data_IF_409503807466
#
_entry.id   IF_409503807466
#
_cell.length_a   1.000
_cell.length_b   1.000
_cell.length_c   1.000
_cell.angle_alpha   90.00
_cell.angle_beta   90.00
_cell.angle_gamma   90.00
#
_symmetry.space_group_name_H-M   'P 1'
#
loop_
_entity.id
_entity.type
_entity.pdbx_description
1 polymer ?
#
# COMPACT_ATOMS: atom_id res chain seq x y z
N UNK A 1 47.20 -4.87 71.51
CA UNK A 1 45.53 -4.72 70.52
C UNK A 1 45.68 -3.41 69.96
N UNK A 2 45.72 -3.17 68.26
CA UNK A 2 45.28 -2.13 67.82
C UNK A 2 44.86 -2.81 66.62
N UNK A 3 43.58 -1.90 66.19
CA UNK A 3 42.40 -2.19 65.39
C UNK A 3 42.81 -1.40 64.32
N UNK A 4 42.83 -2.18 63.12
CA UNK A 4 42.87 -1.70 61.57
C UNK A 4 41.73 -1.55 60.95
N UNK A 5 40.93 -1.08 60.71
CA UNK A 5 39.88 -0.79 60.14
C UNK A 5 40.70 -0.92 58.00
N UNK A 6 39.22 -1.78 57.59
CA UNK A 6 39.72 -2.00 56.42
C UNK A 6 38.94 -0.69 55.23
N UNK A 7 38.78 -0.18 55.10
CA UNK A 7 37.96 0.84 54.62
C UNK A 7 38.11 -0.12 53.15
N UNK A 8 36.91 -0.93 52.46
CA UNK A 8 36.80 -0.90 50.73
C UNK A 8 36.00 -0.31 49.76
N UNK A 9 36.60 0.51 49.27
CA UNK A 9 36.41 1.56 47.87
C UNK A 9 36.17 0.67 46.99
N UNK A 10 34.54 0.94 46.89
CA UNK A 10 33.84 0.29 45.66
C UNK A 10 34.00 1.50 44.32
N UNK A 11 34.56 1.05 43.36
CA UNK A 11 34.63 1.71 42.44
C UNK A 11 33.25 1.55 41.62
N UNK A 12 32.22 2.76 41.59
CA UNK A 12 31.10 2.48 40.60
C UNK A 12 31.42 2.89 39.29
N UNK A 13 31.77 1.74 38.46
CA UNK A 13 31.58 2.23 37.10
C UNK A 13 30.35 2.69 36.73
N UNK A 14 30.38 4.13 36.45
CA UNK A 14 29.19 4.66 35.58
C UNK A 14 29.12 3.81 34.20
N UNK A 15 28.86 3.12 33.76
CA UNK A 15 28.52 2.72 31.99
C UNK A 15 27.58 4.56 31.84
N UNK A 16 28.38 5.04 31.33
CA UNK A 16 27.66 5.86 29.91
C UNK A 16 26.68 5.08 28.88
N UNK A 17 25.26 4.90 29.42
CA UNK A 17 24.59 4.43 28.18
C UNK A 17 24.08 6.08 27.30
N UNK A 18 24.72 5.54 26.17
CA UNK A 18 24.92 6.30 24.70
C UNK A 18 23.48 6.17 24.89
N UNK A 19 22.72 7.72 24.86
CA UNK A 19 21.39 7.48 23.91
C UNK A 19 21.52 7.25 22.78
N UNK A 20 20.52 5.59 23.09
CA UNK A 20 19.96 5.25 21.36
C UNK A 20 19.44 6.05 20.56
N UNK A 21 19.74 6.28 19.60
CA UNK A 21 19.19 6.94 18.10
C UNK A 21 17.66 6.46 18.26
N UNK A 22 16.22 7.47 18.67
CA UNK A 22 15.10 7.00 18.90
C UNK A 22 14.64 7.54 17.18
N UNK A 23 13.91 6.45 16.69
CA UNK A 23 12.99 6.37 15.03
C UNK A 23 11.91 6.51 15.42
N UNK A 24 10.96 7.03 14.95
CA UNK A 24 9.25 6.82 14.59
C UNK A 24 9.09 7.04 13.32
N UNK A 25 8.25 5.62 12.89
CA UNK A 25 7.54 6.29 11.66
C UNK A 25 6.15 6.02 11.36
N UNK A 26 5.39 6.92 10.68
CA UNK A 26 4.08 7.07 10.19
C UNK A 26 4.04 6.27 9.04
N UNK A 27 3.62 5.21 8.89
CA UNK A 27 3.49 5.21 7.22
C UNK A 27 1.94 4.87 6.75
N UNK A 28 1.83 5.57 5.39
CA UNK A 28 0.22 6.01 5.01
C UNK A 28 0.17 5.12 3.80
N UNK A 29 -1.32 5.14 3.52
CA UNK A 29 -1.62 3.90 2.15
C UNK A 29 -1.16 4.77 1.32
N UNK A 30 -0.95 6.41 1.29
CA UNK A 30 -0.57 6.76 0.10
C UNK A 30 0.90 6.96 -0.54
N UNK A 31 1.74 5.73 -0.03
CA UNK A 31 3.08 5.96 -0.41
C UNK A 31 3.63 7.38 -0.47
N UNK A 32 3.41 7.45 1.17
CA UNK A 32 4.48 8.40 1.97
C UNK A 32 4.70 7.55 2.97
N UNK A 33 5.53 8.50 4.06
CA UNK A 33 5.82 8.62 5.43
C UNK A 33 6.32 9.09 6.31
N UNK A 34 5.76 9.63 7.56
CA UNK A 34 6.37 10.46 8.30
C UNK A 34 7.34 9.71 9.05
N UNK A 35 8.46 10.40 9.08
CA UNK A 35 9.81 9.98 9.91
C UNK A 35 10.34 11.25 11.24
N UNK A 36 10.19 10.68 12.10
CA UNK A 36 11.08 11.47 13.45
C UNK A 36 11.68 10.76 13.77
N UNK A 37 13.33 11.21 13.44
CA UNK A 37 14.50 10.76 14.18
C UNK A 37 15.22 11.80 15.25
N UNK A 38 15.34 11.72 16.56
CA UNK A 38 16.05 11.87 17.79
C UNK A 38 17.44 11.83 17.60
N UNK A 39 18.68 12.60 17.38
CA UNK A 39 19.80 12.03 17.73
C UNK A 39 20.57 13.16 18.24
N UNK A 40 21.97 13.08 18.66
CA UNK A 40 22.66 13.81 19.06
C UNK A 40 23.69 14.63 18.08
N UNK A 41 23.72 15.89 18.03
CA UNK A 41 24.27 16.28 17.09
C UNK A 41 25.64 17.57 17.46
N UNK A 42 26.74 17.92 16.95
CA UNK A 42 27.53 18.21 17.37
C UNK A 42 26.94 19.48 16.64
N UNK A 43 27.37 20.76 17.45
CA UNK A 43 27.64 22.32 16.78
C UNK A 43 28.79 22.98 16.99
N UNK A 44 29.32 23.59 16.37
CA UNK A 44 30.40 24.71 16.62
C UNK A 44 29.48 26.14 17.12
N UNK A 45 30.95 26.67 17.67
CA UNK A 45 30.43 28.37 18.52
C UNK A 45 30.73 29.37 17.27
N UNK A 46 29.43 30.05 17.18
CA UNK A 46 29.59 30.36 15.67
C UNK A 46 28.79 29.95 14.41
N UNK A 47 28.84 30.68 13.41
CA UNK A 47 28.49 29.88 12.01
C UNK A 47 29.22 28.73 12.11
N UNK A 48 28.34 27.23 11.72
CA UNK A 48 28.98 26.76 11.15
C UNK A 48 27.52 25.32 10.52
N UNK A 49 28.61 24.76 9.45
CA UNK A 49 27.84 23.46 8.52
C UNK A 49 27.13 22.23 9.34
N UNK A 50 26.30 21.79 10.06
CA UNK A 50 26.06 20.29 10.29
C UNK A 50 24.98 19.57 9.79
N UNK A 51 25.88 18.72 9.31
CA UNK A 51 25.16 17.24 8.40
C UNK A 51 24.33 16.35 9.38
N UNK A 52 23.49 15.98 8.56
CA UNK A 52 22.71 14.70 8.83
C UNK A 52 22.46 13.55 8.27
N UNK A 53 23.04 12.37 7.92
CA UNK A 53 23.29 11.50 7.33
C UNK A 53 22.27 10.55 7.40
N UNK A 54 22.24 9.47 6.47
CA UNK A 54 21.18 8.28 6.78
C UNK A 54 19.53 8.44 6.86
N UNK A 55 19.24 9.55 5.92
CA UNK A 55 18.15 10.34 5.72
C UNK A 55 17.62 9.24 4.56
N UNK A 56 15.90 9.22 4.28
CA UNK A 56 15.37 8.54 3.46
C UNK A 56 15.96 9.54 1.53
N UNK A 57 16.29 8.70 0.75
CA UNK A 57 16.17 9.16 -0.58
C UNK A 57 15.26 10.06 -1.39
N UNK A 58 13.98 9.42 -0.80
CA UNK A 58 12.75 10.29 -1.33
C UNK A 58 12.07 11.32 -0.65
N UNK A 59 13.27 12.05 0.22
CA UNK A 59 12.59 12.60 1.44
C UNK A 59 12.04 14.14 0.44
N UNK A 60 10.71 14.63 1.14
CA UNK A 60 10.12 15.89 0.95
C UNK A 60 11.50 16.89 1.44
N UNK A 61 12.20 17.63 0.67
CA UNK A 61 13.31 18.71 1.74
C UNK A 61 12.43 19.46 2.14
N UNK A 62 11.65 20.04 1.46
CA UNK A 62 10.67 21.12 2.14
C UNK A 62 9.86 21.25 3.23
N UNK A 63 9.48 19.49 4.14
CA UNK A 63 9.02 19.30 4.99
C UNK A 63 9.83 18.83 6.36
N UNK A 64 11.69 18.78 5.61
CA UNK A 64 12.28 18.51 6.89
C UNK A 64 12.26 19.54 8.38
N UNK A 65 11.84 19.28 9.05
CA UNK A 65 12.11 20.21 10.54
C UNK A 65 13.18 19.92 11.46
N UNK A 66 13.84 20.84 11.69
CA UNK A 66 14.50 20.07 12.97
C UNK A 66 14.13 21.26 14.17
N UNK A 67 14.64 20.55 15.34
CA UNK A 67 14.31 20.87 16.75
C UNK A 67 15.26 20.53 17.55
N UNK A 68 16.24 21.65 17.85
CA UNK A 68 17.50 21.32 18.82
C UNK A 68 17.17 21.78 20.52
N UNK A 69 17.32 20.60 21.40
CA UNK A 69 16.81 20.84 22.54
C UNK A 69 16.86 21.87 24.02
N UNK A 70 18.76 21.63 23.37
CA UNK A 70 19.01 23.22 23.86
C UNK A 70 19.01 24.71 22.90
N UNK A 71 18.95 25.37 24.10
CA UNK A 71 18.53 26.60 23.33
C UNK A 71 19.58 27.40 22.81
N UNK A 72 19.80 28.61 21.99
CA UNK A 72 21.25 29.16 21.35
C UNK A 72 21.67 28.56 20.41
N UNK A 73 20.95 27.68 19.54
CA UNK A 73 21.00 26.96 18.23
C UNK A 73 19.87 27.86 17.38
N UNK A 74 20.65 28.58 16.16
CA UNK A 74 19.48 29.11 14.92
C UNK A 74 19.99 28.12 13.57
N UNK A 75 18.66 28.01 13.25
CA UNK A 75 19.28 27.33 11.74
C UNK A 75 18.90 28.54 10.78
N UNK A 76 19.88 28.56 9.91
CA UNK A 76 19.63 29.65 8.58
C UNK A 76 19.58 29.50 7.40
N UNK A 77 20.39 28.09 7.04
CA UNK A 77 19.87 27.51 5.64
C UNK A 77 19.91 26.09 5.93
N UNK A 78 18.95 25.53 4.74
CA UNK A 78 18.62 24.22 5.21
C UNK A 78 19.12 23.48 3.38
N UNK A 79 19.38 22.65 3.38
CA UNK A 79 20.12 21.90 1.87
C UNK A 79 20.03 20.57 2.14
N UNK A 80 19.24 19.45 1.13
CA UNK A 80 19.43 18.72 0.82
C UNK A 80 20.43 18.01 0.00
N UNK A 81 21.27 17.02 0.00
CA UNK A 81 21.99 16.46 -0.95
C UNK A 81 22.01 15.14 -1.25
N UNK A 82 21.20 15.16 -2.66
CA UNK A 82 21.00 13.66 -3.02
C UNK A 82 21.71 12.79 -4.56
N UNK A 83 22.83 13.47 -4.79
CA UNK A 83 23.42 13.09 -5.59
C UNK A 83 24.41 12.02 -5.18
N UNK A 84 24.21 11.06 -5.55
CA UNK A 84 24.63 9.75 -4.82
C UNK A 84 25.75 9.78 -6.03
N UNK A 85 26.73 8.65 -5.11
CA UNK A 85 27.58 8.00 -5.77
C UNK A 85 27.19 6.77 -6.27
N UNK A 86 27.67 6.96 -7.60
CA UNK A 86 27.26 5.39 -8.84
C UNK A 86 27.94 6.11 -9.64
N UNK A 87 28.68 4.93 -10.42
CA UNK A 87 29.38 4.94 -12.19
C UNK A 87 28.85 6.24 -13.02
N UNK A 88 27.27 6.12 -13.16
CA UNK A 88 27.11 7.13 -13.68
C UNK A 88 27.06 8.27 -13.72
N UNK A 89 26.99 8.51 -12.21
CA UNK A 89 27.43 10.08 -11.59
C UNK A 89 28.48 10.47 -11.16
N UNK A 90 29.33 9.59 -10.78
CA UNK A 90 31.25 9.43 -11.34
C UNK A 90 32.00 10.12 -12.88
N UNK A 91 31.00 9.09 -13.85
CA UNK A 91 31.37 9.96 -15.63
C UNK A 91 30.63 11.04 -15.67
N UNK A 92 29.65 11.51 -15.45
CA UNK A 92 28.96 12.98 -15.28
C UNK A 92 29.78 13.83 -14.90
N UNK A 93 30.62 13.54 -13.64
CA UNK A 93 31.37 14.56 -13.25
C UNK A 93 32.57 14.31 -13.58
N UNK A 94 32.75 13.34 -14.05
CA UNK A 94 34.48 13.55 -14.71
C UNK A 94 34.01 13.99 -16.26
N UNK A 95 33.43 14.54 -16.69
CA UNK A 95 33.42 14.67 -18.29
C UNK A 95 33.90 15.99 -17.99
N UNK A 96 35.47 16.08 -19.40
CA UNK A 96 35.85 16.56 -19.53
C UNK A 96 37.57 16.68 -18.28
N UNK A 97 37.50 15.74 -17.84
CA UNK A 97 38.59 15.77 -16.60
C UNK A 97 39.15 14.29 -17.55
N UNK A 98 40.53 13.85 -16.63
CA UNK A 98 41.65 12.63 -17.10
C UNK A 98 40.68 11.50 -16.27
N UNK A 99 40.43 10.17 -17.09
CA UNK A 99 40.19 9.19 -16.32
C UNK A 99 40.76 8.02 -16.74
N UNK A 100 40.73 7.24 -15.78
CA UNK A 100 41.60 5.22 -16.97
C UNK A 100 40.46 4.75 -16.72
N UNK A 101 40.63 3.82 -18.09
CA UNK A 101 39.83 2.68 -17.87
C UNK A 101 40.78 1.58 -18.44
N UNK A 102 40.59 0.17 -17.60
CA UNK A 102 41.20 -1.14 -17.92
C UNK A 102 40.37 -1.93 -18.84
N UNK A 103 40.87 -2.45 -19.79
CA UNK A 103 40.12 -3.46 -20.56
C UNK A 103 40.55 -4.81 -20.09
N UNK A 104 39.80 -5.69 -21.00
CA UNK A 104 39.68 -7.26 -20.42
C UNK A 104 41.34 -7.55 -20.75
N UNK A 105 41.90 -6.92 -21.87
CA UNK A 105 43.30 -7.77 -22.05
C UNK A 105 44.61 -6.92 -21.17
N UNK A 106 43.93 -6.29 -20.22
CA UNK A 106 45.06 -5.50 -19.44
C UNK A 106 45.40 -4.32 -19.48
N UNK A 107 45.06 -3.76 -20.98
CA UNK A 107 45.60 -2.44 -21.06
C UNK A 107 44.71 -1.49 -20.56
N UNK A 108 45.49 -0.39 -19.88
CA UNK A 108 45.22 0.74 -19.67
C UNK A 108 45.10 1.86 -20.75
N UNK A 109 43.68 2.50 -20.77
CA UNK A 109 43.45 3.84 -21.44
C UNK A 109 43.41 4.84 -20.58
N UNK A 110 43.84 5.66 -20.32
CA UNK A 110 44.12 7.02 -19.76
C UNK A 110 43.71 8.47 -21.08
N UNK A 111 42.86 8.99 -20.53
CA UNK A 111 42.61 9.71 -20.98
C UNK A 111 41.31 10.86 -20.77
N UNK A 112 41.22 12.17 -21.04
CA UNK A 112 40.36 13.44 -20.72
C UNK A 112 39.08 12.09 -21.53
N UNK A 113 37.89 12.18 -20.35
CA UNK A 113 36.50 11.73 -20.48
C UNK A 113 35.70 12.78 -21.38
N UNK A 114 35.34 12.70 -22.55
CA UNK A 114 34.65 13.37 -23.32
C UNK A 114 32.90 13.35 -23.71
N UNK A 115 32.67 11.99 -23.54
CA UNK A 115 31.22 11.40 -23.57
C UNK A 115 31.49 9.81 -22.90
N UNK A 116 30.36 9.71 -22.40
CA UNK A 116 29.83 8.02 -22.54
C UNK A 116 28.43 7.57 -22.37
N UNK A 117 28.01 6.19 -22.85
CA UNK A 117 26.74 5.71 -22.53
C UNK A 117 26.98 4.25 -22.23
N UNK A 118 25.35 3.69 -22.25
CA UNK A 118 26.29 2.11 -21.86
C UNK A 118 26.47 1.45 -22.64
N UNK A 119 27.27 1.97 -23.50
CA UNK A 119 27.73 0.77 -25.12
C UNK A 119 29.26 1.42 -25.23
N UNK A 120 29.51 2.57 -25.03
CA UNK A 120 31.02 3.25 -25.14
C UNK A 120 31.28 4.29 -24.25
N UNK A 121 32.60 4.21 -24.49
CA UNK A 121 33.53 5.57 -23.25
C UNK A 121 34.13 5.78 -24.59
N UNK A 122 34.03 7.67 -24.71
CA UNK A 122 35.24 8.32 -25.45
C UNK A 122 36.08 8.82 -24.67
N UNK A 123 37.10 8.64 -25.13
CA UNK A 123 38.82 9.34 -24.32
C UNK A 123 39.30 9.93 -25.62
N UNK A 124 39.79 11.30 -25.42
CA UNK A 124 40.74 11.52 -25.33
C UNK A 124 42.24 11.64 -24.95
N UNK A 125 43.07 10.91 -25.41
CA UNK A 125 44.67 10.75 -24.84
C UNK A 125 45.17 12.25 -24.67
N UNK A 126 46.40 12.61 -24.33
CA UNK A 126 47.35 13.86 -24.18
C UNK A 126 47.72 14.38 -25.83
N UNK A 127 48.27 13.13 -26.33
CA UNK A 127 48.65 13.02 -27.88
C UNK A 127 47.53 13.77 -28.54
N UNK A 128 46.00 14.07 -28.60
CA UNK A 128 45.36 14.35 -29.00
C UNK A 128 44.56 13.20 -29.79
N UNK A 129 44.83 11.91 -29.89
CA UNK A 129 43.99 10.92 -30.38
C UNK A 129 42.97 10.46 -29.33
N UNK A 130 41.52 9.99 -30.23
CA UNK A 130 40.14 9.91 -29.35
C UNK A 130 40.15 8.40 -29.91
N UNK A 131 39.89 8.11 -28.64
CA UNK A 131 39.52 6.36 -28.63
C UNK A 131 37.57 6.67 -27.86
N UNK A 132 37.28 5.49 -28.82
CA UNK A 132 36.19 4.82 -28.11
C UNK A 132 36.28 3.51 -28.40
N UNK A 133 36.00 3.05 -27.53
CA UNK A 133 36.19 1.93 -26.50
C UNK A 133 34.34 1.26 -25.82
N UNK A 134 34.26 -0.24 -26.35
CA UNK A 134 33.10 -1.00 -25.98
C UNK A 134 33.38 -1.00 -24.71
N UNK A 135 32.12 -0.80 -23.90
CA UNK A 135 31.88 -0.60 -22.73
C UNK A 135 32.07 -2.64 -21.40
N UNK A 136 31.84 -3.30 -22.77
CA UNK A 136 31.81 -4.67 -22.79
C UNK A 136 33.28 -4.87 -22.64
N UNK A 137 34.33 -4.51 -22.98
CA UNK A 137 36.20 -4.61 -22.98
C UNK A 137 36.28 -3.83 -22.06
N UNK A 138 35.89 -3.10 -21.33
CA UNK A 138 36.05 -2.30 -19.77
C UNK A 138 35.93 -3.46 -18.67
N UNK A 139 36.78 -3.31 -17.77
CA UNK A 139 36.68 -4.54 -16.73
C UNK A 139 37.02 -3.31 -15.49
N UNK A 140 37.53 -2.10 -15.53
CA UNK A 140 37.87 -1.36 -14.49
C UNK A 140 37.63 0.44 -14.86
N UNK A 141 37.11 1.00 -14.08
CA UNK A 141 37.16 2.53 -14.29
C UNK A 141 37.80 3.25 -13.08
N UNK A 142 39.19 3.80 -13.56
CA UNK A 142 39.82 4.39 -12.34
C UNK A 142 39.55 5.90 -12.26
N UNK A 143 39.33 6.58 -11.29
CA UNK A 143 38.89 8.04 -11.36
C UNK A 143 40.01 8.33 -9.69
N UNK A 144 40.56 9.89 -10.02
CA UNK A 144 41.49 10.33 -9.20
C UNK A 144 41.09 10.78 -7.86
N UNK A 145 39.87 11.08 -7.67
CA UNK A 145 39.65 11.22 -6.40
C UNK A 145 37.98 11.21 -6.49
N UNK A 146 37.01 11.09 -5.46
CA UNK A 146 35.60 11.54 -5.03
C UNK A 146 35.42 13.07 -5.82
N UNK A 147 34.53 12.99 -6.52
CA UNK A 147 34.07 15.00 -7.36
C UNK A 147 33.27 15.48 -6.10
N UNK A 148 33.71 16.61 -5.75
CA UNK A 148 32.63 17.43 -5.24
C UNK A 148 30.98 17.32 -5.37
N UNK A 149 30.00 18.02 -4.42
CA UNK A 149 28.86 17.77 -4.45
C UNK A 149 28.62 16.41 -4.45
N UNK A 150 29.36 15.07 -4.87
CA UNK A 150 28.65 13.89 -4.70
C UNK A 150 28.68 12.90 -2.97
N UNK A 151 27.82 12.67 -2.55
CA UNK A 151 27.48 12.23 -1.55
C UNK A 151 27.20 10.41 -0.91
N UNK A 152 27.67 10.01 -0.26
CA UNK A 152 27.34 8.37 -0.43
C UNK A 152 26.40 7.81 0.09
N UNK A 153 25.41 8.80 0.78
CA UNK A 153 24.22 8.51 1.08
C UNK A 153 23.83 9.89 1.54
N UNK A 154 22.17 9.80 0.91
CA UNK A 154 21.49 10.80 1.32
C UNK A 154 21.68 11.78 2.53
N UNK A 155 22.48 13.39 2.97
CA UNK A 155 22.36 14.13 3.50
C UNK A 155 21.80 15.08 3.91
N UNK A 156 21.13 15.76 4.81
CA UNK A 156 20.60 17.63 5.09
C UNK A 156 21.52 17.84 5.73
N UNK A 157 21.87 18.78 5.64
CA UNK A 157 23.55 20.23 5.57
C UNK A 157 22.19 20.99 6.09
N UNK A 158 22.65 21.82 7.47
CA UNK A 158 22.21 23.04 7.61
C UNK A 158 23.91 23.42 7.98
N UNK A 159 23.22 25.15 8.14
CA UNK A 159 23.68 26.53 8.04
C UNK A 159 23.19 26.72 9.91
N UNK A 160 24.05 26.86 10.94
CA UNK A 160 23.77 26.93 12.27
C UNK A 160 24.97 27.98 12.43
N UNK A 161 23.62 28.91 13.09
CA UNK A 161 24.54 29.53 14.29
C UNK A 161 24.26 28.95 15.44
N UNK A 162 25.24 29.19 16.64
CA UNK A 162 25.34 28.48 17.67
C UNK A 162 25.87 29.92 18.74
N UNK A 163 25.37 29.87 19.94
CA UNK A 163 26.18 30.70 21.13
C UNK A 163 27.46 30.08 21.83
N UNK A 164 27.32 28.57 21.51
CA UNK A 164 28.52 27.82 22.28
C UNK A 164 28.88 26.43 21.16
N UNK A 165 29.97 26.14 21.61
CA UNK A 165 30.28 24.54 20.88
C UNK A 165 29.78 23.91 21.91
N UNK A 166 29.12 22.39 21.16
CA UNK A 166 28.62 21.21 21.91
C UNK A 166 27.62 20.19 21.24
N UNK A 167 27.44 19.28 21.91
CA UNK A 167 26.24 18.21 21.56
C UNK A 167 25.22 18.75 21.69
N UNK A 168 23.88 19.07 21.14
CA UNK A 168 22.77 19.06 21.18
C UNK A 168 21.45 17.59 20.55
N UNK A 169 20.72 17.23 21.77
CA UNK A 169 19.96 16.31 21.20
C UNK A 169 19.19 17.10 20.38
N UNK A 170 18.61 16.59 18.67
CA UNK A 170 18.05 17.20 17.70
C UNK A 170 16.59 16.22 17.22
N UNK A 171 15.77 16.55 17.46
CA UNK A 171 14.02 16.42 16.94
C UNK A 171 14.32 16.43 15.39
N UNK A 172 14.49 15.14 14.43
CA UNK A 172 14.39 15.92 13.15
C UNK A 172 13.40 14.90 12.51
N UNK A 173 12.55 15.79 12.11
CA UNK A 173 10.99 15.07 11.48
C UNK A 173 11.11 15.87 9.59
N UNK A 174 10.75 14.71 9.10
CA UNK A 174 10.71 14.68 7.56
C UNK A 174 9.24 13.63 6.85
N UNK A 175 8.82 14.68 5.55
CA UNK A 175 8.25 13.56 5.02
C UNK A 175 9.00 12.46 3.94
N UNK A 176 8.75 11.58 3.69
CA UNK A 176 9.34 10.90 2.62
C UNK A 176 8.27 9.69 1.73
N UNK A 177 8.33 10.07 0.37
CA UNK A 177 7.68 9.17 -0.13
C UNK A 177 8.25 7.78 -0.50
N UNK A 178 7.76 7.02 -1.48
CA UNK A 178 8.54 5.41 -1.93
C UNK A 178 8.14 4.12 -0.65
N UNK A 179 7.44 4.76 0.43
CA UNK A 179 6.65 3.93 1.39
C UNK A 179 5.28 3.99 1.83
N UNK A 180 4.91 2.65 1.89
CA UNK A 180 3.36 2.69 1.66
C UNK A 180 3.16 1.25 2.64
N UNK A 181 1.45 1.17 2.92
CA UNK A 181 1.60 0.23 3.41
C UNK A 181 0.11 -0.55 3.13
N UNK A 182 -0.73 -1.39 3.33
CA UNK A 182 -1.93 -2.14 2.82
C UNK A 182 -2.66 -3.20 3.51
N UNK A 183 -3.06 -3.97 3.81
CA UNK A 183 -4.04 -5.01 4.53
C UNK A 183 -4.26 -5.61 3.26
N UNK A 184 -4.03 -7.01 4.31
CA UNK A 184 -4.23 -8.18 3.45
C UNK A 184 -5.38 -9.11 4.44
N UNK A 185 -6.30 -9.18 4.05
CA UNK A 185 -7.11 -10.72 4.69
C UNK A 185 -7.10 -11.73 4.10
N UNK A 186 -7.08 -12.98 5.26
CA UNK A 186 -7.26 -14.17 4.54
C UNK A 186 -8.91 -14.72 5.25
N UNK A 187 -9.74 -15.14 4.35
CA UNK A 187 -10.94 -16.07 4.45
C UNK A 187 -11.20 -17.33 4.58
N UNK A 188 -10.85 -18.23 5.56
CA UNK A 188 -11.08 -19.95 5.30
C UNK A 188 -12.42 -19.62 5.65
N UNK A 189 -13.38 -20.30 4.47
CA UNK A 189 -15.08 -20.76 4.46
C UNK A 189 -15.62 -21.61 4.94
N UNK A 190 -16.29 -22.44 5.77
CA UNK A 190 -16.59 -23.30 6.11
C UNK A 190 -17.31 -24.06 5.29
N UNK A 191 -17.35 -25.27 5.46
CA UNK A 191 -18.50 -26.41 4.12
C UNK A 191 -19.52 -26.17 3.66
N UNK A 192 -20.20 -25.31 4.79
CA UNK A 192 -21.59 -25.11 4.65
C UNK A 192 -21.67 -23.90 4.79
N UNK A 193 -20.76 -22.58 4.28
CA UNK A 193 -21.08 -21.68 3.77
C UNK A 193 -21.48 -20.68 4.16
N UNK A 194 -21.29 -20.89 5.59
CA UNK A 194 -22.46 -19.96 6.82
C UNK A 194 -20.98 -19.48 7.76
N UNK A 195 -20.26 -20.14 7.47
CA UNK A 195 -18.84 -19.16 8.63
C UNK A 195 -17.88 -19.31 7.54
N UNK A 196 -16.96 -17.86 7.99
CA UNK A 196 -15.24 -17.89 7.61
C UNK A 196 -14.42 -17.41 9.02
N UNK A 197 -13.77 -18.01 9.04
CA UNK A 197 -12.31 -17.72 9.79
C UNK A 197 -11.31 -16.53 8.99
N UNK A 198 -11.28 -15.45 9.75
CA UNK A 198 -10.72 -14.28 8.74
C UNK A 198 -9.72 -13.76 9.92
N UNK A 199 -8.69 -13.26 9.00
CA UNK A 199 -7.28 -13.17 9.80
C UNK A 199 -6.87 -11.81 8.86
N UNK A 200 -6.62 -10.98 9.37
CA UNK A 200 -5.56 -9.81 8.99
C UNK A 200 -3.57 -9.82 8.99
N UNK A 201 -3.80 -9.24 8.14
CA UNK A 201 -1.92 -8.90 7.62
C UNK A 201 -1.80 -7.86 7.07
N UNK A 202 -1.07 -6.93 7.87
CA UNK A 202 -0.29 -5.24 7.20
C UNK A 202 1.04 -6.18 6.22
N UNK A 203 1.09 -5.43 5.11
CA UNK A 203 1.83 -4.94 4.42
C UNK A 203 2.02 -4.33 4.27
N UNK A 204 3.75 -3.49 4.31
CA UNK A 204 4.68 -2.37 4.40
C UNK A 204 5.78 -2.58 3.52
N UNK A 205 5.68 -1.89 2.57
CA UNK A 205 6.62 -1.68 1.23
C UNK A 205 7.08 -0.46 1.72
N UNK A 206 8.88 -0.71 1.29
CA UNK A 206 9.70 0.63 2.02
C UNK A 206 10.75 0.41 0.71
N UNK A 207 10.53 1.53 -0.06
CA UNK A 207 11.80 1.72 -1.16
C UNK A 207 12.24 3.33 -1.01
N UNK A 208 12.05 3.80 0.39
CA UNK A 208 12.04 5.38 0.77
C UNK A 208 13.95 5.86 0.26
N UNK A 209 14.84 4.50 0.12
CA UNK A 209 16.07 4.87 0.44
C UNK A 209 16.70 4.69 1.72
N UNK A 210 16.38 4.31 2.45
CA UNK A 210 16.32 4.35 3.86
C UNK A 210 15.78 3.20 4.67
N UNK A 211 16.93 2.56 5.73
CA UNK A 211 16.43 1.57 6.97
C UNK A 211 15.91 1.93 7.97
N UNK A 212 15.08 1.63 8.98
CA UNK A 212 14.70 2.68 9.72
C UNK A 212 14.36 1.12 10.91
N UNK A 213 16.05 1.16 11.61
CA UNK A 213 15.90 0.26 12.41
C UNK A 213 15.33 0.41 14.26
N UNK A 214 15.09 -0.28 14.83
CA UNK A 214 14.44 -0.65 15.81
C UNK A 214 13.36 0.24 16.14
N UNK A 215 12.27 0.84 14.86
CA UNK A 215 11.47 1.98 15.29
C UNK A 215 10.67 1.77 15.84
N UNK A 216 9.89 2.68 16.37
CA UNK A 216 8.15 3.03 16.66
C UNK A 216 7.25 2.69 15.51
N UNK A 217 6.55 1.91 15.18
CA UNK A 217 5.85 1.82 14.21
C UNK A 217 4.77 2.29 14.35
N UNK A 218 3.99 3.10 13.20
CA UNK A 218 2.19 3.43 13.17
C UNK A 218 1.93 3.53 12.07
N UNK A 219 1.02 2.98 11.55
CA UNK A 219 -0.12 3.13 10.42
C UNK A 219 -1.14 3.93 10.58
N UNK A 220 -1.76 4.57 9.46
CA UNK A 220 -2.91 5.77 9.61
C UNK A 220 -3.19 5.16 8.21
N UNK A 221 -4.58 4.56 8.88
CA UNK A 221 -5.99 4.18 7.88
C UNK A 221 -6.86 5.24 7.14
N UNK A 222 -6.65 5.79 6.07
CA UNK A 222 -7.45 7.14 5.70
C UNK A 222 -6.80 7.59 4.46
N UNK A 223 -7.33 8.70 4.05
CA UNK A 223 -7.10 9.01 2.84
C UNK A 223 -6.84 10.70 3.20
N UNK A 224 -5.36 11.07 3.69
CA UNK A 224 -4.93 12.36 3.20
C UNK A 224 -4.49 13.13 2.67
N UNK A 225 -5.03 14.39 2.70
CA UNK A 225 -4.68 15.34 1.51
C UNK A 225 -3.52 16.34 1.35
N UNK A 226 -3.09 15.81 0.24
CA UNK A 226 -1.29 16.29 0.01
C UNK A 226 -1.65 17.31 -0.78
N UNK A 227 -1.35 18.51 -0.91
CA UNK A 227 -1.32 19.48 -1.96
C UNK A 227 0.37 18.88 -2.72
N UNK A 228 -0.12 18.20 -3.82
CA UNK A 228 0.99 17.56 -4.83
C UNK A 228 1.57 18.19 -5.81
N UNK A 229 2.95 18.83 -5.95
CA UNK A 229 2.75 19.65 -7.24
C UNK A 229 2.98 18.20 -8.34
N UNK A 230 2.69 19.14 -9.73
CA UNK A 230 2.17 17.63 -10.52
C UNK A 230 3.77 17.46 -10.75
N UNK A 231 3.69 16.11 -10.25
CA UNK A 231 5.12 15.17 -10.59
C UNK A 231 5.07 14.49 -11.92
N UNK A 232 5.74 14.34 -13.37
CA UNK A 232 5.77 13.71 -14.41
C UNK A 232 5.12 12.27 -13.98
N UNK A 233 4.02 11.62 -14.96
CA UNK A 233 3.59 10.31 -14.84
C UNK A 233 5.08 9.48 -14.89
N UNK A 234 5.19 8.85 -13.93
CA UNK A 234 6.41 7.52 -14.37
C UNK A 234 5.51 6.13 -15.18
N UNK A 235 5.77 5.21 -15.69
CA UNK A 235 4.82 4.26 -15.64
C UNK A 235 4.30 3.19 -14.59
N UNK A 236 3.31 2.34 -14.56
CA UNK A 236 3.14 1.24 -14.18
C UNK A 236 3.97 0.46 -14.05
N UNK A 237 4.53 0.30 -13.10
CA UNK A 237 5.50 -0.83 -12.52
C UNK A 237 4.34 -2.45 -12.89
N UNK A 238 5.18 -3.58 -12.92
CA UNK A 238 3.87 -4.73 -13.06
C UNK A 238 3.98 -5.20 -11.61
N UNK A 239 2.75 -5.82 -11.10
CA UNK A 239 2.49 -6.27 -10.31
C UNK A 239 3.32 -7.63 -10.06
N UNK A 240 3.69 -7.94 -9.31
CA UNK A 240 4.17 -9.24 -9.08
C UNK A 240 3.20 -10.38 -8.53
N UNK A 241 2.41 -11.20 -8.72
CA UNK A 241 1.97 -12.35 -8.42
C UNK A 241 2.58 -12.87 -7.28
N UNK A 242 2.43 -12.29 -6.13
CA UNK A 242 3.56 -13.45 -4.94
C UNK A 242 2.52 -14.07 -4.47
N UNK A 243 2.36 -15.86 -5.34
CA UNK A 243 1.84 -17.08 -4.77
C UNK A 243 3.09 -17.21 -3.93
N UNK A 244 2.83 -17.49 -2.37
CA UNK A 244 3.12 -18.14 -1.20
C UNK A 244 3.07 -17.58 0.08
N UNK A 245 1.24 -17.53 0.73
CA UNK A 245 1.04 -18.17 1.79
C UNK A 245 0.56 -19.16 2.34
N UNK A 246 0.44 -20.23 2.90
CA UNK A 246 -0.03 -21.46 3.27
C UNK A 246 0.54 -21.63 5.15
N UNK A 247 -0.66 -21.26 5.89
CA UNK A 247 -0.45 -21.80 7.22
C UNK A 247 0.44 -21.19 8.38
N UNK A 248 0.30 -19.99 8.87
CA UNK A 248 0.87 -19.52 9.96
C UNK A 248 0.17 -19.17 11.31
N UNK A 249 0.57 -19.55 12.48
CA UNK A 249 -0.01 -20.41 13.34
C UNK A 249 -0.31 -19.15 14.36
N UNK A 250 -1.10 -19.42 15.34
CA UNK A 250 -2.43 -18.16 16.07
C UNK A 250 -0.77 -17.34 16.24
N UNK A 251 -1.11 -16.22 16.41
CA UNK A 251 -0.34 -14.93 16.83
C UNK A 251 -1.06 -14.08 17.79
N UNK A 252 -0.61 -13.32 18.69
CA UNK A 252 -1.41 -12.34 19.69
C UNK A 252 -1.49 -11.12 18.95
N UNK A 253 -2.77 -10.36 19.11
CA UNK A 253 -2.74 -8.79 18.93
C UNK A 253 -1.21 -7.96 19.30
N UNK A 254 -0.55 -7.61 18.12
CA UNK A 254 0.33 -6.97 17.73
C UNK A 254 0.13 -4.78 17.75
N UNK A 255 -0.82 -4.58 17.14
CA UNK A 255 -1.24 -3.61 17.17
C UNK A 255 -2.19 -3.23 18.55
N UNK A 256 -2.15 -1.77 18.32
CA UNK A 256 -3.25 -1.29 19.34
C UNK A 256 -3.85 -0.06 18.49
N UNK A 257 -5.11 0.08 18.03
CA UNK A 257 -5.97 0.86 17.59
C UNK A 257 -6.75 2.28 17.84
N UNK A 258 -6.47 3.47 17.65
CA UNK A 258 -7.39 4.32 18.40
C UNK A 258 -7.93 4.96 17.31
N UNK A 259 -8.85 5.62 17.51
CA UNK A 259 -9.30 7.46 16.87
C UNK A 259 -8.13 8.28 16.67
N UNK A 260 -7.58 8.56 15.81
CA UNK A 260 -7.01 9.74 15.48
C UNK A 260 -7.63 10.68 14.43
N UNK A 261 -8.14 11.83 15.02
CA UNK A 261 -8.55 12.89 13.85
C UNK A 261 -9.91 12.07 12.98
N UNK A 262 -10.32 11.94 11.69
CA UNK A 262 -10.93 11.09 11.11
C UNK A 262 -10.50 10.14 10.43
N UNK A 263 -9.12 9.48 11.20
CA UNK A 263 -8.62 8.18 10.32
C UNK A 263 -8.61 7.32 11.72
N UNK A 264 -7.88 6.24 11.27
CA UNK A 264 -8.03 5.12 12.27
C UNK A 264 -6.00 5.04 12.37
N UNK A 265 -5.58 5.37 13.40
CA UNK A 265 -4.24 5.15 14.04
C UNK A 265 -3.94 3.65 14.68
N UNK A 266 -2.92 2.87 14.03
CA UNK A 266 -3.07 1.60 14.07
C UNK A 266 -1.19 1.44 14.73
N UNK A 267 -0.81 1.40 16.63
CA UNK A 267 0.41 1.41 16.80
C UNK A 267 0.80 0.30 16.99
N UNK A 268 2.09 -0.39 16.49
CA UNK A 268 2.96 -1.45 16.60
C UNK A 268 3.19 -0.97 18.27
N UNK A 269 2.81 -2.28 18.74
CA UNK A 269 3.33 -2.24 20.73
C UNK A 269 4.56 -2.15 20.82
N UNK A 270 5.61 -2.91 20.10
CA UNK A 270 6.72 -3.81 20.00
C UNK A 270 7.96 -2.70 18.81
N UNK A 271 8.80 -2.26 19.26
CA UNK A 271 9.73 -1.61 18.14
C UNK A 271 10.16 -2.96 17.10
N UNK A 272 9.98 -2.27 15.79
CA UNK A 272 10.27 -2.84 14.55
C UNK A 272 11.25 -2.30 13.34
N UNK A 273 12.28 -2.92 13.10
CA UNK A 273 13.43 -2.42 11.62
C UNK A 273 12.57 -2.58 10.73
N UNK A 274 12.21 -1.37 9.71
CA UNK A 274 11.36 -1.42 8.46
C UNK A 274 12.61 -1.22 7.40
N UNK A 275 13.33 -2.51 6.73
CA UNK A 275 14.53 -2.19 5.76
C UNK A 275 14.12 -1.47 4.73
N UNK A 276 14.77 -0.83 3.84
CA UNK A 276 15.15 -0.29 2.40
C UNK A 276 15.17 -1.61 1.76
N UNK A 277 14.00 -1.28 0.66
CA UNK A 277 13.83 -2.21 -0.44
C UNK A 277 13.31 -3.88 -0.10
N UNK A 278 12.32 -3.95 1.12
CA UNK A 278 11.76 -4.68 1.60
C UNK A 278 9.88 -4.67 1.75
N UNK A 279 9.43 -5.61 1.50
CA UNK A 279 8.29 -5.58 2.17
C UNK A 279 7.89 -6.63 3.61
N UNK A 280 7.29 -5.70 4.37
CA UNK A 280 7.41 -6.52 5.87
C UNK A 280 5.91 -6.45 5.99
N UNK A 281 5.75 -8.15 6.82
CA UNK A 281 4.25 -8.54 6.48
C UNK A 281 4.53 -8.24 8.51
N UNK A 282 3.21 -8.02 8.93
CA UNK A 282 2.49 -7.64 10.44
C UNK A 282 1.48 -8.30 10.67
N UNK A 283 1.24 -9.27 11.43
CA UNK A 283 -0.13 -9.62 11.65
C UNK A 283 -0.77 -8.65 12.14
N UNK A 284 -1.79 -8.04 11.29
CA UNK A 284 -3.12 -6.86 12.22
C UNK A 284 -3.99 -7.59 12.90
N UNK A 285 -4.49 -8.72 13.10
CA UNK A 285 -5.18 -9.05 14.18
C UNK A 285 -4.84 -11.12 13.81
N UNK A 286 -5.04 -11.74 14.73
CA UNK A 286 -5.01 -13.32 14.86
C UNK A 286 -6.61 -13.43 14.02
N UNK A 287 -6.46 -14.90 13.79
CA UNK A 287 -7.61 -14.86 13.25
C UNK A 287 -9.00 -15.37 14.34
N UNK A 288 -10.19 -14.77 13.84
CA UNK A 288 -11.50 -14.53 14.33
C UNK A 288 -12.33 -15.23 13.64
N UNK A 289 -13.11 -15.93 13.75
CA UNK A 289 -14.51 -16.69 13.48
C UNK A 289 -15.64 -15.31 13.33
N UNK A 290 -16.36 -15.81 12.12
CA UNK A 290 -17.86 -15.10 12.01
C UNK A 290 -18.81 -15.26 10.90
N UNK A 291 -19.85 -15.11 11.32
CA UNK A 291 -20.70 -15.36 10.74
C UNK A 291 -20.50 -14.80 9.36
N UNK A 292 -20.58 -16.09 8.12
CA UNK A 292 -20.94 -15.06 6.62
C UNK A 292 -22.23 -16.07 5.71
N UNK A 293 -22.63 -15.30 4.72
CA UNK A 293 -23.45 -15.42 4.25
C UNK A 293 -23.36 -15.64 2.58
N UNK A 294 -23.18 -16.43 1.72
CA UNK A 294 -23.07 -17.05 0.11
C UNK A 294 -24.06 -16.44 -0.11
N UNK A 295 -24.53 -15.45 -1.36
CA UNK A 295 -25.13 -14.67 -1.91
C UNK A 295 -24.94 -14.36 -3.19
N UNK A 296 -26.04 -15.33 -4.27
CA UNK A 296 -26.23 -14.75 -5.43
C UNK A 296 -26.52 -13.19 -6.28
N UNK A 297 -25.86 -13.05 -6.80
CA UNK A 297 -26.68 -11.23 -7.46
C UNK A 297 -26.47 -11.47 -8.48
N UNK A 298 -27.52 -10.86 -9.42
CA UNK A 298 -27.57 -10.24 -10.98
C UNK A 298 -27.94 -8.94 -11.10
N UNK A 299 -26.60 -8.77 -11.46
CA UNK A 299 -26.86 -6.87 -11.76
C UNK A 299 -27.70 -7.05 -13.62
N UNK A 300 -28.98 -6.51 -13.33
CA UNK A 300 -29.65 -6.77 -14.59
C UNK A 300 -29.86 -5.14 -15.62
N UNK A 301 -28.17 -4.38 -15.64
CA UNK A 301 -27.74 -3.29 -16.25
C UNK A 301 -27.86 -3.65 -17.76
N UNK A 302 -28.78 -2.56 -18.14
CA UNK A 302 -28.84 -3.08 -20.01
C UNK A 302 -27.62 -3.20 -20.53
N UNK A 303 -27.32 -3.42 -21.88
CA UNK A 303 -26.14 -2.83 -22.59
C UNK A 303 -27.39 -2.62 -23.97
N UNK A 304 -26.63 -1.34 -24.19
CA UNK A 304 -27.87 -0.56 -25.05
C UNK A 304 -27.78 -0.72 -26.20
N UNK A 305 -26.97 -2.05 -27.13
CA UNK A 305 -27.03 -2.48 -28.32
C UNK A 305 -27.57 -4.06 -28.71
N UNK A 306 -28.62 -3.84 -29.33
CA UNK A 306 -29.18 -4.55 -30.27
C UNK A 306 -30.19 -6.05 -29.69
N UNK A 307 -31.29 -5.84 -30.44
CA UNK A 307 -32.48 -7.25 -30.00
C UNK A 307 -32.05 -8.63 -29.68
N UNK A 308 -31.15 -8.89 -29.32
CA UNK A 308 -30.49 -10.44 -28.13
C UNK A 308 -31.28 -10.23 -26.90
N UNK A 309 -31.32 -11.73 -26.36
CA UNK A 309 -31.36 -12.11 -25.19
C UNK A 309 -30.13 -11.79 -24.54
N UNK A 310 -30.27 -10.45 -23.47
CA UNK A 310 -28.84 -10.30 -22.84
C UNK A 310 -28.40 -11.71 -21.66
N UNK A 311 -27.56 -12.16 -21.17
CA UNK A 311 -27.18 -12.84 -20.48
C UNK A 311 -26.74 -12.93 -19.64
N UNK A 312 -27.30 -12.04 -18.65
CA UNK A 312 -26.20 -11.13 -17.88
C UNK A 312 -25.92 -12.67 -16.66
N UNK A 313 -24.12 -11.99 -16.35
CA UNK A 313 -23.73 -13.38 -15.11
C UNK A 313 -24.04 -13.34 -13.60
N UNK A 314 -24.71 -14.45 -13.56
CA UNK A 314 -25.00 -14.27 -11.40
C UNK A 314 -23.41 -13.88 -10.71
N UNK A 315 -23.10 -13.63 -10.40
CA UNK A 315 -22.28 -13.57 -9.40
C UNK A 315 -22.29 -13.69 -7.95
N UNK A 316 -21.34 -14.52 -7.94
CA UNK A 316 -21.25 -15.30 -6.16
C UNK A 316 -20.66 -14.19 -4.93
N UNK A 317 -20.99 -13.64 -4.23
CA UNK A 317 -20.54 -13.01 -3.37
C UNK A 317 -20.47 -13.75 -1.95
N UNK A 318 -19.39 -13.04 -1.14
CA UNK A 318 -19.35 -13.20 0.43
C UNK A 318 -20.03 -11.95 1.17
N UNK A 319 -20.89 -12.25 2.10
CA UNK A 319 -21.38 -11.23 2.83
C UNK A 319 -21.00 -11.54 4.50
N UNK A 320 -20.33 -10.57 5.28
CA UNK A 320 -20.70 -11.01 6.61
C UNK A 320 -20.33 -9.43 7.28
N UNK A 321 -20.88 -8.81 8.38
CA UNK A 321 -20.96 -7.96 9.77
C UNK A 321 -20.08 -7.50 10.50
N UNK A 322 -18.78 -6.87 10.26
CA UNK A 322 -17.68 -6.18 11.17
C UNK A 322 -18.39 -6.09 12.50
N UNK A 323 -18.98 -7.09 13.29
CA UNK A 323 -19.38 -6.50 14.62
C UNK A 323 -18.86 -7.62 15.43
N UNK A 324 -18.59 -6.96 17.11
CA UNK A 324 -18.01 -7.37 18.15
C UNK A 324 -19.06 -8.88 18.50
N UNK A 325 -20.50 -8.72 17.99
CA UNK A 325 -21.76 -9.89 18.36
C UNK A 325 -21.53 -11.04 17.25
N UNK A 326 -20.52 -10.35 16.28
CA UNK A 326 -20.36 -11.63 15.37
C UNK A 326 -18.79 -11.76 15.10
N UNK A 327 -18.44 -11.51 16.36
CA UNK A 327 -16.84 -12.49 16.26
C UNK A 327 -15.58 -11.85 15.62
N UNK A 328 -16.10 -10.44 15.28
CA UNK A 328 -15.03 -9.33 15.19
C UNK A 328 -15.32 -7.77 15.49
N UNK A 329 -15.81 -6.93 15.09
CA UNK A 329 -15.77 -5.63 15.97
C UNK A 329 -14.88 -4.81 16.27
N UNK A 330 -13.57 -4.82 14.82
CA UNK A 330 -12.43 -3.62 14.80
C UNK A 330 -12.86 -2.88 13.31
N UNK A 331 -12.63 -2.14 13.31
CA UNK A 331 -12.08 -0.84 12.27
C UNK A 331 -11.18 -2.08 11.26
N UNK A 332 -11.85 -2.00 10.04
CA UNK A 332 -11.33 -2.80 8.68
C UNK A 332 -10.67 -1.83 7.88
N UNK A 333 -9.24 -2.09 7.61
CA UNK A 333 -8.52 -0.66 6.57
C UNK A 333 -8.49 -1.79 5.44
N UNK A 334 -8.70 -0.57 4.51
CA UNK A 334 -8.85 -0.63 3.07
C UNK A 334 -7.52 -1.66 2.97
N UNK A 335 -8.06 -2.89 2.22
CA UNK A 335 -7.19 -3.88 1.59
C UNK A 335 -7.99 -4.41 0.81
N UNK A 336 -6.94 -6.34 0.47
CA UNK A 336 -7.39 -7.57 -0.26
C UNK A 336 -7.88 -8.53 0.56
N UNK A 337 -9.45 -8.75 0.32
CA UNK A 337 -9.99 -10.29 1.04
C UNK A 337 -9.32 -11.39 0.23
N UNK A 338 -8.55 -11.91 0.53
CA UNK A 338 -8.54 -13.52 -0.17
C UNK A 338 -9.30 -14.42 0.31
N UNK A 339 -10.12 -14.95 -0.36
CA UNK A 339 -10.96 -16.22 0.06
C UNK A 339 -10.65 -17.70 -0.35
N UNK A 340 -10.70 -18.60 0.63
CA UNK A 340 -10.62 -19.88 0.28
C UNK A 340 -11.49 -20.70 1.09
N UNK A 341 -11.18 -22.18 0.31
CA UNK A 341 -12.56 -23.12 0.66
C UNK A 341 -11.56 -24.17 0.53
N UNK A 342 -11.80 -25.49 2.03
CA UNK A 342 -11.64 -26.66 1.67
C UNK A 342 -12.57 -27.77 0.92
N UNK A 343 -11.49 -28.11 -0.19
CA UNK A 343 -12.00 -29.35 -1.09
C UNK A 343 -12.81 -30.90 -0.72
N UNK A 344 -13.35 -31.51 -1.40
CA UNK A 344 -13.74 -32.91 -0.60
C UNK A 344 -12.76 -33.74 -0.17
N UNK A 345 -11.65 -33.48 -0.67
CA UNK A 345 -9.93 -33.86 0.16
C UNK A 345 -9.80 -33.58 1.32
N UNK A 346 -10.10 -32.25 1.50
CA UNK A 346 -9.46 -31.36 2.89
C UNK A 346 -8.63 -30.00 2.12
N UNK A 347 -8.18 -30.14 0.95
CA UNK A 347 -6.96 -29.34 0.66
C UNK A 347 -7.53 -27.97 0.30
N UNK A 348 -7.29 -26.71 0.94
CA UNK A 348 -7.66 -25.00 0.84
C UNK A 348 -7.17 -25.30 -0.78
N UNK A 349 -8.77 -24.48 -1.69
CA UNK A 349 -8.54 -24.15 -2.72
C UNK A 349 -9.19 -22.74 -2.58
N UNK A 350 -8.36 -21.67 -3.49
CA UNK A 350 -8.49 -19.94 -3.44
C UNK A 350 -9.82 -20.22 -4.98
N UNK A 351 -10.52 -19.32 -3.99
CA UNK A 351 -12.17 -19.03 -4.50
C UNK A 351 -11.94 -18.16 -4.97
N UNK A 352 -11.42 -17.14 -4.91
CA UNK A 352 -11.55 -15.53 -5.38
C UNK A 352 -11.02 -14.42 -4.45
N UNK A 353 -10.72 -13.50 -4.80
CA UNK A 353 -10.60 -12.44 -3.75
C UNK A 353 -11.21 -11.08 -4.43
N UNK A 354 -11.31 -10.13 -3.62
CA UNK A 354 -11.84 -8.72 -3.70
C UNK A 354 -11.14 -7.64 -2.88
N UNK A 355 -11.16 -6.39 -3.36
CA UNK A 355 -11.07 -5.29 -2.63
C UNK A 355 -11.78 -5.00 -1.28
N UNK A 356 -11.46 -4.82 -0.14
CA UNK A 356 -12.33 -3.92 0.92
C UNK A 356 -12.08 -2.70 1.02
N UNK A 357 -12.94 -2.13 1.09
CA UNK A 357 -12.58 -0.66 1.34
C UNK A 357 -12.25 -0.52 3.19
N UNK A 358 -12.11 0.28 3.83
CA UNK A 358 -12.17 0.93 4.95
C UNK A 358 -13.48 0.85 5.19
N UNK A 359 -13.35 -0.26 6.39
CA UNK A 359 -14.81 -0.21 6.69
C UNK A 359 -14.87 -0.47 8.29
N UNK A 360 -16.09 0.97 8.89
CA UNK A 360 -16.07 0.90 10.14
C UNK A 360 -16.46 -0.48 10.99
N UNK A 361 -16.58 -0.34 12.68
CA UNK A 361 -17.54 -1.48 13.32
C UNK A 361 -18.80 -1.11 12.85
N UNK A 362 -19.54 -2.26 13.06
CA UNK A 362 -21.09 -2.58 12.81
C UNK A 362 -21.32 -1.99 11.31
N UNK A 363 -20.55 -2.10 10.32
CA UNK A 363 -20.87 -2.24 9.04
C UNK A 363 -20.59 -3.95 7.97
N UNK A 364 -21.86 -3.60 6.70
CA UNK A 364 -21.62 -5.23 6.49
C UNK A 364 -20.55 -5.01 5.04
N UNK A 365 -19.76 -5.82 5.35
CA UNK A 365 -18.73 -6.63 4.05
C UNK A 365 -19.45 -7.11 2.65
N UNK A 366 -19.26 -6.79 2.03
CA UNK A 366 -19.74 -7.90 0.88
C UNK A 366 -18.51 -7.80 -0.18
N UNK A 367 -17.83 -9.18 -0.44
CA UNK A 367 -16.90 -9.06 -1.68
C UNK A 367 -17.07 -10.14 -2.71
N UNK A 368 -16.78 -9.81 -3.96
CA UNK A 368 -17.36 -10.47 -4.75
C UNK A 368 -16.14 -11.66 -5.23
N UNK A 369 -16.59 -12.80 -5.47
CA UNK A 369 -15.46 -14.15 -5.72
C UNK A 369 -15.58 -14.42 -6.87
N UNK A 370 -16.46 -14.09 -7.92
CA UNK A 370 -16.30 -14.75 -9.16
C UNK A 370 -18.48 -15.15 -10.15
N UNK A 371 -18.10 -15.81 -11.11
CA UNK A 371 -19.53 -15.88 -11.59
C UNK A 371 -19.90 -17.05 -11.54
N UNK A 372 -21.20 -17.47 -11.20
CA UNK A 372 -21.70 -18.75 -11.08
C UNK A 372 -21.48 -19.62 -12.16
N UNK A 373 -21.24 -20.89 -12.39
CA UNK A 373 -20.85 -21.43 -13.09
C UNK A 373 -22.91 -22.28 -13.56
N UNK A 374 -23.07 -22.56 -12.39
CA UNK A 374 -24.10 -23.76 -12.46
C UNK A 374 -25.77 -22.87 -12.72
N UNK A 375 -25.65 -21.25 -12.49
CA UNK A 375 -26.45 -20.77 -12.86
C UNK A 375 -26.60 -19.77 -13.69
N UNK A 376 -27.72 -19.93 -14.96
CA UNK A 376 -27.94 -18.87 -16.06
C UNK A 376 -28.79 -17.81 -15.73
N UNK A 377 -28.79 -16.83 -16.41
CA UNK A 377 -29.90 -15.84 -16.18
C UNK A 377 -30.27 -15.11 -17.61
N UNK A 378 -31.27 -14.86 -17.91
CA UNK A 378 -31.53 -14.37 -19.25
C UNK A 378 -32.61 -13.50 -19.14
N UNK A 379 -31.82 -12.22 -19.82
CA UNK A 379 -33.03 -10.83 -19.46
C UNK A 379 -33.85 -10.35 -20.84
N UNK A 380 -34.85 -10.28 -21.21
CA UNK A 380 -35.72 -10.19 -22.50
C UNK A 380 -36.46 -8.95 -22.00
N UNK A 381 -36.45 -7.69 -22.79
CA UNK A 381 -37.22 -6.48 -23.05
C UNK A 381 -38.57 -7.43 -23.79
N UNK A 382 -39.29 -7.43 -22.87
CA UNK A 382 -40.68 -8.28 -23.51
C UNK A 382 -41.91 -7.21 -24.34
N UNK A 383 -41.53 -5.97 -23.62
CA UNK A 383 -42.25 -5.35 -24.24
C UNK A 383 -42.19 -3.75 -23.66
N UNK A 384 -42.61 -2.41 -24.75
CA UNK A 384 -42.41 -1.68 -24.77
C UNK A 384 -43.69 -0.32 -25.25
N UNK A 385 -43.76 0.17 -24.62
CA UNK A 385 -44.84 1.36 -25.02
C UNK A 385 -44.54 2.93 -25.17
N UNK A 386 -44.10 3.23 -25.72
CA UNK A 386 -44.23 4.95 -25.68
C UNK A 386 -44.91 5.64 -25.28
N UNK A 387 -45.13 6.57 -24.15
CA UNK A 387 -46.36 7.10 -23.78
C UNK A 387 -45.76 8.80 -24.11
N UNK A 388 -44.96 9.17 -24.58
CA UNK A 388 -45.04 10.18 -24.83
C UNK A 388 -43.28 10.84 -24.86
N UNK A 389 -42.87 12.19 -25.41
CA UNK A 389 -41.97 12.87 -24.98
C UNK A 389 -41.38 12.63 -23.58
N UNK A 390 -40.46 11.90 -22.90
CA UNK A 390 -40.03 11.58 -21.75
C UNK A 390 -40.74 10.39 -20.96
N UNK A 391 -41.71 9.70 -21.53
CA UNK A 391 -42.94 8.91 -20.58
C UNK A 391 -42.73 7.33 -21.68
N UNK A 392 -42.49 6.47 -20.99
CA UNK A 392 -41.93 4.57 -21.51
C UNK A 392 -42.84 3.91 -20.20
N UNK A 393 -43.71 3.17 -20.82
CA UNK A 393 -43.84 1.54 -20.13
C UNK A 393 -43.17 0.63 -20.74
N UNK A 394 -42.35 -0.12 -19.69
CA UNK A 394 -41.57 -0.93 -19.89
C UNK A 394 -41.61 -2.51 -19.42
N UNK A 395 -41.77 -3.69 -20.29
CA UNK A 395 -42.01 -5.03 -19.28
C UNK A 395 -40.86 -6.05 -19.59
N UNK A 396 -40.19 -6.38 -18.71
CA UNK A 396 -38.87 -7.40 -18.56
C UNK A 396 -39.31 -8.73 -18.19
N UNK A 397 -38.92 -9.42 -18.87
CA UNK A 397 -38.74 -11.00 -18.27
C UNK A 397 -37.32 -11.31 -17.85
N UNK A 398 -36.78 -11.85 -16.69
CA UNK A 398 -35.53 -11.96 -15.80
C UNK A 398 -35.49 -14.03 -15.74
N UNK A 399 -35.36 -15.00 -16.79
CA UNK A 399 -35.19 -15.91 -16.35
C UNK A 399 -33.89 -16.77 -15.71
N UNK A 400 -34.20 -17.07 -14.62
CA UNK A 400 -33.32 -17.60 -13.86
C UNK A 400 -33.17 -19.44 -13.94
N UNK A 401 -32.35 -19.95 -14.05
CA UNK A 401 -32.12 -21.05 -14.06
C UNK A 401 -31.25 -22.42 -13.05
N UNK A 402 -31.19 -22.92 -12.24
CA UNK A 402 -30.46 -23.40 -11.41
C UNK A 402 -29.95 -24.78 -11.91
N UNK A 403 -28.97 -24.76 -12.06
CA UNK A 403 -28.52 -26.07 -12.30
C UNK A 403 -27.97 -26.89 -11.36
N UNK A 404 -28.08 -26.62 -9.80
CA UNK A 404 -27.47 -27.37 -8.41
C UNK A 404 -28.80 -27.93 -8.23
N UNK A 405 -27.91 -29.54 -6.95
CA UNK A 405 -28.57 -30.10 -6.34
C UNK A 405 -29.57 -29.43 -5.16
N UNK A 406 -29.37 -28.39 -4.83
CA UNK A 406 -29.74 -27.41 -3.64
C UNK A 406 -30.70 -26.14 -4.05
N UNK A 407 -31.97 -25.70 -3.13
CA UNK A 407 -32.44 -24.61 -3.63
C UNK A 407 -31.31 -23.33 -3.83
N UNK A 408 -31.67 -22.28 -4.17
CA UNK A 408 -30.83 -21.16 -4.48
C UNK A 408 -31.97 -19.66 -4.50
N UNK A 409 -31.27 -18.82 -3.87
CA UNK A 409 -31.80 -17.47 -3.91
C UNK A 409 -31.43 -16.58 -4.72
N UNK A 410 -31.60 -15.93 -5.71
CA UNK A 410 -30.88 -14.52 -6.35
C UNK A 410 -31.71 -13.57 -6.16
N UNK A 411 -30.73 -12.60 -5.90
CA UNK A 411 -31.00 -11.19 -5.75
C UNK A 411 -30.90 -10.87 -6.79
N UNK A 412 -31.86 -9.73 -7.84
CA UNK A 412 -31.84 -9.51 -8.55
C UNK A 412 -31.84 -7.98 -8.74
N UNK A 413 -30.56 -7.40 -9.05
CA UNK A 413 -30.61 -5.91 -8.78
C UNK A 413 -31.05 -5.34 -10.24
N UNK A 414 -31.97 -4.60 -10.43
CA UNK A 414 -32.99 -3.72 -11.05
C UNK A 414 -32.86 -2.27 -11.19
N UNK A 415 -31.69 -1.49 -11.61
CA UNK A 415 -31.16 -0.22 -12.26
C UNK A 415 -32.54 0.35 -12.96
N UNK A 416 -33.04 1.67 -12.27
CA UNK A 416 -34.15 2.29 -12.27
C UNK A 416 -33.36 3.76 -13.05
N UNK A 417 -34.46 4.62 -14.15
CA UNK A 417 -34.19 5.80 -13.88
C UNK A 417 -34.64 7.02 -13.09
N UNK A 418 -33.45 6.96 -12.15
CA UNK A 418 -34.33 7.88 -10.53
C UNK A 418 -34.30 9.20 -11.17
N UNK A 419 -33.67 10.18 -12.28
CA UNK A 419 -33.71 11.10 -12.39
C UNK A 419 -35.60 11.37 -13.02
N UNK A 420 -36.06 9.94 -13.21
CA UNK A 420 -37.52 10.63 -13.39
C UNK A 420 -38.47 9.92 -11.99
N UNK A 421 -39.78 10.07 -12.07
CA UNK A 421 -40.75 9.40 -11.49
C UNK A 421 -40.64 8.14 -11.94
N UNK A 422 -40.76 7.06 -11.15
CA UNK A 422 -41.07 5.64 -11.73
C UNK A 422 -42.16 4.77 -10.90
N UNK A 423 -42.82 3.92 -11.14
CA UNK A 423 -43.75 3.36 -10.59
C UNK A 423 -43.64 2.31 -11.27
N UNK A 424 -43.72 1.20 -10.73
CA UNK A 424 -44.09 -0.77 -10.84
C UNK A 424 -45.60 -0.69 -11.11
N UNK A 425 -45.92 -1.20 -12.66
CA UNK A 425 -47.32 -1.01 -13.00
C UNK A 425 -48.14 -3.20 -12.26
N UNK A 426 -46.86 -3.80 -12.68
CA UNK A 426 -46.95 -4.93 -12.45
C UNK A 426 -45.63 -5.65 -11.88
N UNK A 427 -45.91 -6.53 -10.86
CA UNK A 427 -44.33 -7.32 -10.49
C UNK A 427 -45.11 -8.55 -10.24
N UNK A 428 -44.42 -10.10 -10.91
CA UNK A 428 -45.11 -11.46 -9.96
C UNK A 428 -44.12 -11.42 -8.46
N UNK A 429 -43.19 -10.67 -8.71
CA UNK A 429 -42.41 -10.87 -7.60
C UNK A 429 -42.39 -9.93 -6.34
N UNK A 430 -42.22 -9.48 -5.46
CA UNK A 430 -42.55 -8.88 -4.37
C UNK A 430 -41.23 -7.99 -4.45
N UNK A 431 -41.25 -6.58 -4.75
CA UNK A 431 -39.47 -5.98 -4.85
C UNK A 431 -39.41 -5.06 -3.58
N UNK A 432 -38.33 -4.81 -3.23
CA UNK A 432 -37.01 -3.74 -2.27
C UNK A 432 -36.95 -2.61 -3.31
N UNK A 433 -37.33 -1.48 -3.00
CA UNK A 433 -36.92 -0.07 -3.34
C UNK A 433 -35.86 0.35 -2.66
N UNK A 434 -35.03 0.06 -2.89
CA UNK A 434 -33.45 0.36 -2.00
C UNK A 434 -32.87 2.03 -2.10
N UNK A 435 -33.39 2.32 -3.56
CA UNK A 435 -33.15 3.47 -3.53
C UNK A 435 -33.83 4.28 -5.03
N UNK A 436 -33.97 5.30 -5.78
CA UNK A 436 -34.92 6.01 -6.32
C UNK A 436 -34.14 5.22 -8.18
N UNK A 437 -32.76 4.94 -7.90
CA UNK A 437 -32.26 4.04 -8.71
C UNK A 437 -32.25 2.54 -8.87
N UNK A 438 -32.88 2.09 -7.76
CA UNK A 438 -32.56 0.71 -7.39
C UNK A 438 -33.54 -0.01 -7.21
N UNK A 439 -34.01 -1.33 -7.34
CA UNK A 439 -35.12 -2.10 -6.77
C UNK A 439 -34.14 -3.48 -6.35
N UNK A 440 -34.83 -4.64 -5.75
CA UNK A 440 -34.28 -5.40 -5.54
C UNK A 440 -35.14 -6.87 -5.13
N UNK A 441 -35.34 -7.77 -6.27
CA UNK A 441 -36.15 -8.84 -6.15
C UNK A 441 -34.79 -10.04 -5.57
N UNK A 442 -36.11 -10.77 -4.70
CA UNK A 442 -35.55 -11.97 -3.78
C UNK A 442 -36.15 -13.27 -4.92
N UNK A 443 -35.78 -13.72 -5.81
CA UNK A 443 -35.85 -14.60 -6.59
C UNK A 443 -34.99 -16.32 -6.32
N UNK A 444 -36.38 -17.00 -5.65
CA UNK A 444 -36.20 -18.15 -5.10
C UNK A 444 -36.06 -19.30 -6.37
N UNK A 445 -34.98 -19.90 -6.73
CA UNK A 445 -35.46 -20.88 -7.65
C UNK A 445 -34.55 -22.76 -7.28
N UNK A 446 -36.05 -23.50 -7.49
CA UNK A 446 -35.56 -24.79 -6.74
C UNK A 446 -34.07 -25.12 -7.63
N UNK A 447 -33.88 -26.50 -6.35
CA UNK A 447 -33.08 -27.05 -7.24
C UNK A 447 -33.22 -27.55 -8.64
N UNK A 448 -32.61 -27.99 -9.60
CA UNK A 448 -32.57 -28.49 -11.25
C UNK A 448 -33.85 -27.55 -11.87
N UNK A 449 -34.10 -26.26 -10.87
CA UNK A 449 -35.61 -25.84 -11.64
C UNK A 449 -35.05 -24.50 -12.59
N UNK A 450 -36.02 -23.72 -12.78
CA UNK A 450 -35.95 -22.44 -13.40
C UNK A 450 -36.67 -21.79 -12.46
N UNK A 451 -37.09 -20.25 -12.83
CA UNK A 451 -37.95 -19.41 -12.06
C UNK A 451 -37.49 -18.22 -13.18
N UNK A 452 -38.82 -17.35 -13.07
CA UNK A 452 -39.18 -16.34 -14.03
C UNK A 452 -39.32 -14.96 -13.28
N UNK A 453 -38.82 -14.11 -13.13
CA UNK A 453 -39.28 -12.84 -13.00
C UNK A 453 -39.72 -11.89 -13.86
N UNK A 454 -41.18 -11.33 -13.63
CA UNK A 454 -41.94 -10.65 -14.52
C UNK A 454 -42.29 -9.05 -14.61
N UNK A 455 -41.85 -8.40 -14.41
CA UNK A 455 -42.69 -6.70 -14.39
C UNK A 455 -42.37 -5.96 -14.88
N UNK A 456 -43.77 -4.83 -14.81
CA UNK A 456 -43.61 -3.61 -15.98
C UNK A 456 -43.62 -2.60 -14.80
N UNK A 457 -42.52 -1.37 -15.48
CA UNK A 457 -42.33 -0.05 -14.78
C UNK A 457 -42.87 0.81 -15.63
N UNK A 458 -43.24 2.13 -15.38
CA UNK A 458 -43.32 3.24 -16.12
C UNK A 458 -42.53 4.29 -15.60
N UNK A 459 -41.79 4.57 -16.10
CA UNK A 459 -41.02 6.00 -16.10
C UNK A 459 -41.31 7.14 -16.82
#
# INVERSE_FOLDING_TARGET
>A
MRLSVFVCLAALFVSSIAAADEISLTVYNDNFGLVKQVRQVEFKGGLSEVRFDDVAALIDPTSVHISPKDGGISILEQNYQYDLVNTKAMMQRYLDTEISVITKGGEIHRGKLLSFDDRYVILQAENGEITITNTVEIVDYRFTKLPEGLVLKPTLVWLAESGGGGKSECEVSYLTDGITWHAEYVAVVDKEDKNLSLSGWVSIDNKSGATYQNASLQLVAGKVHRVTPRKPIQPPYPMYSAERMALMGKAEPQFEEEAFFEYHLYTLTRRSTVADNETKQISLFPEATTSAAKVYTLDATQHYWWSQPDKPKVKVNLEFTNSEKNGLGMPLPKGVLRVYKADSKGDLQFVGEDSVNHTPKEEKVRVFLGEAFDITAGRLKTNHVDLGLDHGRETYEIVLKNHKDVDIVVTVIEPLPGWREWRFIESNIEYAKVSAYRVEFQVAVKAGGENKLVYTFEY
#
